data_IF_237947828431
#
_entry.id   IF_237947828431
#
_cell.length_a   1.000
_cell.length_b   1.000
_cell.length_c   1.000
_cell.angle_alpha   90.00
_cell.angle_beta   90.00
_cell.angle_gamma   90.00
#
_symmetry.space_group_name_H-M   'P 1'
#
loop_
_entity.id
_entity.type
_entity.pdbx_description
1 polymer ?
#
# COMPACT_ATOMS: atom_id res chain seq x y z
N UNK A 1 -52.27 -26.82 -14.31
CA UNK A 1 -51.52 -25.73 -14.78
C UNK A 1 -51.89 -24.94 -15.76
N UNK A 2 -53.02 -23.67 -15.81
CA UNK A 2 -53.32 -23.13 -17.05
C UNK A 2 -52.00 -22.61 -17.83
N UNK A 3 -52.51 -22.31 -19.63
CA UNK A 3 -51.29 -21.45 -20.13
C UNK A 3 -51.31 -19.84 -18.53
N UNK A 4 -52.31 -19.75 -18.88
CA UNK A 4 -52.38 -18.36 -17.95
C UNK A 4 -51.44 -18.35 -16.87
N UNK A 5 -51.60 -19.25 -15.93
CA UNK A 5 -50.61 -19.48 -14.94
C UNK A 5 -48.76 -19.91 -15.16
N UNK A 6 -48.75 -19.76 -16.80
CA UNK A 6 -47.89 -20.48 -17.11
C UNK A 6 -47.25 -19.24 -17.65
N UNK A 7 -47.75 -18.44 -18.20
CA UNK A 7 -47.40 -16.75 -18.56
C UNK A 7 -47.43 -15.90 -17.44
N UNK A 8 -47.93 -16.42 -16.20
CA UNK A 8 -47.55 -15.56 -15.01
C UNK A 8 -46.30 -16.06 -14.57
N UNK A 9 -45.71 -16.95 -15.19
CA UNK A 9 -44.47 -17.69 -14.53
C UNK A 9 -43.47 -16.85 -14.27
N UNK A 10 -43.07 -16.36 -12.63
CA UNK A 10 -42.28 -16.04 -12.02
C UNK A 10 -41.85 -14.58 -12.53
N UNK A 11 -42.29 -13.54 -11.92
CA UNK A 11 -42.20 -12.32 -11.48
C UNK A 11 -40.38 -11.72 -11.96
N UNK A 12 -39.82 -12.85 -11.44
CA UNK A 12 -38.29 -12.32 -11.82
C UNK A 12 -37.98 -13.22 -13.23
N UNK A 13 -38.35 -14.15 -13.90
CA UNK A 13 -38.15 -14.58 -15.19
C UNK A 13 -38.61 -13.78 -15.76
N UNK A 14 -39.73 -13.14 -15.71
CA UNK A 14 -39.76 -11.78 -16.60
C UNK A 14 -39.43 -10.32 -16.35
N UNK A 15 -38.68 -10.33 -15.47
CA UNK A 15 -37.43 -9.01 -14.75
C UNK A 15 -36.30 -9.76 -15.82
N UNK A 16 -36.19 -10.99 -15.71
CA UNK A 16 -34.69 -11.35 -16.18
C UNK A 16 -34.64 -11.27 -17.49
N UNK A 17 -35.52 -11.60 -18.40
CA UNK A 17 -36.14 -11.75 -19.96
C UNK A 17 -35.97 -10.04 -20.43
N UNK A 18 -36.27 -9.14 -19.45
CA UNK A 18 -36.77 -8.08 -19.89
C UNK A 18 -35.30 -7.20 -19.99
N UNK A 19 -34.04 -7.89 -19.60
CA UNK A 19 -32.92 -7.30 -19.28
C UNK A 19 -32.34 -8.07 -20.65
N UNK A 20 -31.72 -6.88 -21.71
CA UNK A 20 -30.78 -7.31 -23.20
C UNK A 20 -29.23 -7.27 -23.21
N UNK A 21 -29.44 -9.01 -22.76
CA UNK A 21 -28.00 -9.64 -22.78
C UNK A 21 -27.09 -8.95 -23.59
N UNK A 22 -26.33 -7.53 -22.84
CA UNK A 22 -25.09 -6.78 -23.29
C UNK A 22 -23.63 -7.47 -22.58
N UNK A 23 -22.32 -6.96 -23.69
CA UNK A 23 -21.27 -7.27 -22.43
C UNK A 23 -21.10 -6.43 -21.78
N UNK A 24 -20.44 -6.85 -20.29
CA UNK A 24 -20.20 -6.09 -19.45
C UNK A 24 -21.68 -5.99 -18.48
N UNK A 25 -23.03 -6.67 -18.40
CA UNK A 25 -24.04 -6.22 -17.72
C UNK A 25 -23.82 -7.25 -17.04
N UNK A 26 -23.85 -6.71 -15.44
CA UNK A 26 -24.59 -7.78 -14.38
C UNK A 26 -25.74 -8.14 -13.70
N UNK A 27 -26.32 -8.60 -13.29
CA UNK A 27 -27.29 -9.61 -12.98
C UNK A 27 -27.66 -8.99 -11.62
N UNK A 28 -28.31 -8.12 -11.26
CA UNK A 28 -28.21 -7.39 -9.75
C UNK A 28 -29.45 -7.20 -9.19
N UNK A 29 -30.06 -7.89 -7.91
CA UNK A 29 -31.13 -7.32 -7.20
C UNK A 29 -31.60 -6.13 -6.91
N UNK A 30 -32.58 -5.01 -6.90
CA UNK A 30 -32.20 -3.99 -6.73
C UNK A 30 -33.39 -3.52 -5.84
N UNK A 31 -34.09 -4.36 -4.69
CA UNK A 31 -34.79 -4.92 -3.65
C UNK A 31 -36.00 -4.93 -4.01
N UNK A 32 -36.32 -4.43 -5.19
CA UNK A 32 -37.66 -5.10 -6.07
C UNK A 32 -37.78 -5.94 -7.16
N UNK A 33 -36.89 -6.00 -7.85
CA UNK A 33 -36.78 -7.27 -8.83
C UNK A 33 -35.25 -7.24 -9.24
N UNK A 34 -34.98 -7.97 -10.11
CA UNK A 34 -33.54 -8.49 -11.25
C UNK A 34 -33.75 -6.91 -12.51
N UNK A 35 -32.23 -6.35 -12.31
CA UNK A 35 -32.03 -5.48 -13.52
C UNK A 35 -31.13 -5.53 -14.27
N UNK A 36 -30.39 -5.20 -15.04
CA UNK A 36 -29.41 -5.26 -15.74
C UNK A 36 -28.22 -3.95 -15.28
N UNK A 37 -27.07 -4.02 -14.40
CA UNK A 37 -26.15 -2.90 -14.36
C UNK A 37 -25.01 -3.10 -14.84
N UNK A 38 -24.13 -1.93 -14.80
CA UNK A 38 -23.35 -1.67 -15.28
C UNK A 38 -22.43 -2.39 -14.03
N UNK A 39 -20.85 -3.00 -14.25
CA UNK A 39 -19.85 -3.05 -13.73
C UNK A 39 -19.60 -2.40 -12.00
N UNK A 40 -19.77 -0.70 -12.20
CA UNK A 40 -19.78 0.39 -11.84
C UNK A 40 -20.82 0.21 -10.82
N UNK A 41 -22.07 0.20 -11.81
CA UNK A 41 -23.31 0.62 -10.51
C UNK A 41 -23.43 -0.99 -9.66
N UNK A 42 -23.19 -2.08 -9.58
CA UNK A 42 -23.27 -3.24 -9.39
C UNK A 42 -22.24 -3.54 -7.68
N UNK A 43 -21.38 -2.82 -8.22
CA UNK A 43 -20.29 -2.51 -7.35
C UNK A 43 -20.93 -1.82 -5.96
N UNK A 44 -21.63 -0.82 -6.52
CA UNK A 44 -21.99 0.17 -5.63
C UNK A 44 -23.64 -0.13 -4.51
N UNK A 45 -24.59 -1.28 -5.79
CA UNK A 45 -25.55 -2.32 -4.88
C UNK A 45 -25.01 -3.14 -3.64
N UNK A 46 -23.99 -3.74 -4.36
CA UNK A 46 -22.82 -4.86 -2.91
C UNK A 46 -22.44 -3.78 -2.27
N UNK A 47 -22.41 -2.61 -2.14
CA UNK A 47 -21.45 -1.71 -0.64
C UNK A 47 -20.49 -2.10 -0.85
N UNK A 48 -19.57 -1.92 -2.11
CA UNK A 48 -18.34 -2.12 -2.39
C UNK A 48 -17.73 -0.83 -2.97
N UNK A 49 -16.90 -0.20 -2.10
CA UNK A 49 -16.52 1.43 -2.58
C UNK A 49 -15.07 1.28 -2.86
N UNK A 50 -14.53 1.12 -3.78
CA UNK A 50 -13.15 1.40 -4.59
C UNK A 50 -12.13 2.63 -3.49
N UNK A 51 -11.42 2.18 -3.18
CA UNK A 51 -10.37 3.30 -1.83
C UNK A 51 -11.08 3.25 -0.73
N UNK A 52 -12.06 2.34 -0.32
CA UNK A 52 -12.51 2.43 1.34
C UNK A 52 -12.34 0.87 1.52
N UNK A 53 -13.59 -0.10 1.13
CA UNK A 53 -13.50 -1.31 1.45
C UNK A 53 -12.62 -2.30 0.51
N UNK A 54 -12.06 -1.93 -0.84
CA UNK A 54 -10.99 -2.06 -1.89
C UNK A 54 -10.04 -1.12 -2.12
N UNK A 55 -8.63 -1.65 -2.48
CA UNK A 55 -7.83 -0.80 -2.36
C UNK A 55 -7.99 -0.21 -4.07
N UNK A 56 -7.67 0.99 -4.57
CA UNK A 56 -7.44 1.48 -5.42
C UNK A 56 -6.15 0.80 -6.18
N UNK A 57 -6.19 0.71 -7.65
CA UNK A 57 -4.70 0.46 -8.36
C UNK A 57 -4.48 2.01 -8.10
N UNK A 58 -2.67 2.05 -7.79
CA UNK A 58 -1.75 2.95 -8.62
C UNK A 58 -0.43 2.75 -8.42
N UNK A 59 -0.20 4.22 -9.27
CA UNK A 59 1.18 3.17 -9.72
C UNK A 59 2.38 2.53 -8.69
N UNK A 60 2.63 3.75 -7.40
CA UNK A 60 3.28 3.08 -6.40
C UNK A 60 2.93 1.41 -5.31
N UNK A 61 1.79 1.54 -6.19
CA UNK A 61 1.23 -0.36 -5.90
C UNK A 61 1.73 -0.68 -6.85
N UNK A 62 1.85 -1.04 -7.91
CA UNK A 62 2.71 -1.41 -9.15
C UNK A 62 4.14 -1.56 -8.64
N UNK A 63 4.65 -1.01 -8.12
CA UNK A 63 5.90 -0.54 -8.07
C UNK A 63 6.36 -1.65 -7.00
N UNK A 64 5.78 -1.26 -5.91
CA UNK A 64 5.62 -2.16 -4.53
C UNK A 64 5.78 -3.97 -5.26
N UNK A 65 4.49 -3.95 -6.42
CA UNK A 65 4.30 -4.98 -6.47
C UNK A 65 5.43 -6.05 -7.59
N UNK A 66 6.38 -5.26 -7.83
CA UNK A 66 7.97 -5.90 -8.13
C UNK A 66 9.09 -6.50 -7.40
N UNK A 67 8.80 -6.31 -6.01
CA UNK A 67 9.31 -6.46 -5.22
C UNK A 67 8.81 -8.47 -4.70
N UNK A 68 10.43 -9.13 -4.75
CA UNK A 68 10.15 -10.54 -4.27
C UNK A 68 10.13 -10.44 -3.07
N UNK A 69 10.00 -11.89 -2.67
CA UNK A 69 9.95 -12.15 -1.14
C UNK A 69 11.95 -11.72 -0.37
N UNK A 70 11.79 -11.48 0.51
CA UNK A 70 12.88 -10.89 1.53
C UNK A 70 13.53 -12.08 1.21
N UNK A 71 15.00 -11.87 0.90
CA UNK A 71 16.02 -12.78 1.12
C UNK A 71 16.55 -13.44 2.19
N UNK A 72 16.31 -12.69 3.24
CA UNK A 72 16.60 -12.63 4.57
C UNK A 72 15.70 -11.48 5.68
N UNK A 73 15.94 -12.51 6.99
CA UNK A 73 15.45 -11.35 8.00
C UNK A 73 15.99 -10.10 8.04
N UNK A 74 15.46 -8.83 8.64
CA UNK A 74 16.50 -7.40 8.44
C UNK A 74 16.63 -6.46 7.23
N UNK A 75 16.35 -7.17 6.61
CA UNK A 75 16.41 -6.55 4.92
C UNK A 75 14.79 -4.79 5.09
N UNK A 76 15.43 -4.03 4.23
CA UNK A 76 15.09 -3.10 4.28
C UNK A 76 14.42 -2.30 2.72
N UNK A 77 13.27 -1.96 2.69
CA UNK A 77 12.96 -1.57 1.20
C UNK A 77 13.27 -0.08 0.91
N UNK A 78 14.05 0.24 -0.40
CA UNK A 78 14.60 1.14 -0.29
C UNK A 78 14.06 1.15 -1.93
N UNK A 79 14.33 2.92 -2.59
CA UNK A 79 14.00 3.43 -3.92
C UNK A 79 15.44 2.96 -4.59
N UNK A 80 15.60 2.06 -5.38
CA UNK A 80 16.73 1.89 -5.96
C UNK A 80 16.63 2.62 -7.40
N UNK A 81 16.02 3.17 -8.03
CA UNK A 81 15.62 3.90 -9.13
C UNK A 81 14.09 4.50 -9.32
N UNK A 82 13.58 5.28 -10.18
CA UNK A 82 12.37 5.77 -10.29
C UNK A 82 11.23 4.68 -10.73
N UNK A 83 10.62 4.68 -9.92
CA UNK A 83 9.44 2.93 -9.89
C UNK A 83 9.83 1.96 -9.54
N UNK A 84 11.19 2.25 -8.77
CA UNK A 84 12.20 0.70 -8.63
C UNK A 84 12.16 0.56 -7.06
N UNK A 85 11.81 -0.48 -6.37
CA UNK A 85 11.86 -0.89 -5.03
C UNK A 85 12.52 -2.17 -5.07
N UNK A 86 13.72 -2.09 -4.36
CA UNK A 86 14.39 -3.02 -3.74
C UNK A 86 14.56 -3.65 -2.25
N UNK A 87 14.83 -4.69 -1.80
CA UNK A 87 15.36 -5.13 -0.74
C UNK A 87 16.61 -4.76 -0.42
N UNK A 88 17.42 -4.40 0.49
CA UNK A 88 18.87 -4.08 0.91
C UNK A 88 19.04 -4.37 1.85
N UNK A 89 20.46 -5.01 2.07
CA UNK A 89 20.66 -5.92 3.53
C UNK A 89 20.77 -4.38 4.24
N UNK A 90 20.89 -4.76 5.93
CA UNK A 90 21.12 -3.41 6.68
C UNK A 90 22.38 -2.93 6.48
N UNK A 91 23.21 -3.88 6.28
CA UNK A 91 24.54 -2.94 5.75
C UNK A 91 24.64 -2.16 4.44
N UNK A 92 24.08 -2.49 3.70
CA UNK A 92 23.83 -1.07 2.51
C UNK A 92 22.94 -0.09 2.81
N UNK A 93 22.26 -0.74 3.75
CA UNK A 93 21.17 0.49 3.88
C UNK A 93 21.98 1.76 5.32
N UNK A 94 22.41 1.23 6.05
CA UNK A 94 23.41 1.81 7.05
C UNK A 94 24.74 2.62 6.63
N UNK A 95 24.95 2.17 5.41
CA UNK A 95 26.02 2.65 4.77
C UNK A 95 25.89 3.81 4.20
N UNK A 96 24.33 3.42 3.50
CA UNK A 96 23.39 4.72 2.24
C UNK A 96 23.46 6.18 3.75
N UNK A 97 23.11 5.45 4.63
CA UNK A 97 22.43 6.58 6.00
C UNK A 97 23.79 7.46 6.37
N UNK A 98 24.65 6.58 5.93
CA UNK A 98 26.31 7.17 6.68
C UNK A 98 26.51 7.10 8.26
N UNK A 99 25.77 5.90 8.52
CA UNK A 99 25.77 5.81 9.98
C UNK A 99 26.53 4.33 10.43
N UNK A 100 27.37 3.50 9.24
CA UNK A 100 28.00 2.89 9.67
C UNK A 100 27.54 1.03 10.16
N UNK A 101 28.48 0.21 10.26
CA UNK A 101 28.00 -0.73 10.48
C UNK A 101 27.71 -1.20 12.25
N UNK A 102 28.62 -0.81 13.01
CA UNK A 102 28.95 -1.07 14.45
C UNK A 102 27.46 -0.11 14.89
N UNK A 103 27.57 -0.72 16.42
CA UNK A 103 26.65 0.21 17.40
C UNK A 103 27.48 1.32 17.99
N UNK A 104 28.28 1.55 17.26
CA UNK A 104 29.49 3.08 17.72
C UNK A 104 29.46 3.89 15.99
N UNK A 105 28.11 4.52 16.11
CA UNK A 105 28.65 4.76 14.32
C UNK A 105 29.46 6.47 14.37
N UNK A 106 30.47 6.29 13.29
CA UNK A 106 31.98 7.17 13.45
C UNK A 106 31.10 8.13 11.67
N UNK A 107 31.54 9.47 12.67
CA UNK A 107 30.89 10.46 11.96
C UNK A 107 32.49 11.66 11.39
N UNK A 108 32.63 11.96 10.12
CA UNK A 108 33.87 12.24 10.16
C UNK A 108 33.73 13.96 10.48
N UNK A 109 32.73 14.43 10.47
CA UNK A 109 32.21 15.92 11.31
C UNK A 109 31.17 15.92 12.49
N UNK A 110 31.16 16.44 13.31
CA UNK A 110 30.05 16.80 14.44
C UNK A 110 29.73 17.89 14.70
N UNK A 111 29.35 19.04 14.38
CA UNK A 111 28.87 20.44 14.39
C UNK A 111 28.05 20.58 15.43
N UNK A 112 27.88 21.02 16.70
CA UNK A 112 27.45 21.46 17.54
C UNK A 112 26.96 22.91 17.63
N UNK A 113 25.84 23.32 17.28
CA UNK A 113 25.34 24.48 17.73
C UNK A 113 24.93 24.68 18.93
N UNK A 114 25.89 25.37 19.73
CA UNK A 114 25.59 26.33 20.78
C UNK A 114 25.01 27.58 21.05
N UNK A 115 23.67 27.94 20.44
CA UNK A 115 23.79 29.19 20.81
C UNK A 115 24.43 30.05 22.28
N UNK A 116 24.71 31.11 21.56
CA UNK A 116 25.22 32.31 22.66
C UNK A 116 26.12 31.64 23.98
N UNK A 117 27.26 31.52 23.77
CA UNK A 117 28.26 30.66 24.50
C UNK A 117 28.33 30.80 26.16
N UNK A 118 27.52 29.52 26.26
CA UNK A 118 27.38 28.89 27.88
C UNK A 118 28.07 27.41 27.01
N UNK A 119 29.36 27.37 28.31
CA UNK A 119 30.38 26.23 28.41
C UNK A 119 29.74 24.93 27.03
N UNK A 120 29.81 24.75 26.15
CA UNK A 120 29.22 23.21 25.95
C UNK A 120 29.65 21.89 26.67
N UNK A 121 29.24 21.34 27.49
CA UNK A 121 29.65 19.68 28.05
C UNK A 121 29.72 19.10 26.93
N UNK A 122 30.77 18.62 26.12
CA UNK A 122 30.71 17.56 25.24
C UNK A 122 31.21 16.41 25.96
N UNK A 123 30.93 15.64 26.69
CA UNK A 123 31.65 14.41 27.04
C UNK A 123 31.81 13.39 26.49
N UNK A 124 33.27 13.19 26.15
CA UNK A 124 33.81 11.95 25.63
C UNK A 124 34.19 11.27 26.47
N UNK A 125 33.44 9.96 26.15
CA UNK A 125 33.72 8.63 27.09
C UNK A 125 34.94 7.92 26.49
N UNK A 126 36.45 8.11 27.32
CA UNK A 126 37.35 7.05 26.60
C UNK A 126 38.46 7.76 25.90
N UNK A 127 38.87 9.21 26.08
CA UNK A 127 39.39 9.31 25.27
C UNK A 127 40.79 10.00 26.11
N UNK A 128 41.78 8.60 26.13
CA UNK A 128 43.06 8.56 26.18
C UNK A 128 43.96 9.76 25.51
N UNK A 129 43.98 10.08 24.62
CA UNK A 129 44.39 10.19 23.36
C UNK A 129 45.18 12.16 23.61
N UNK A 130 44.18 12.63 23.95
CA UNK A 130 44.02 14.44 23.57
C UNK A 130 44.32 15.09 25.04
N UNK A 131 43.44 14.46 26.41
CA UNK A 131 43.57 14.62 27.44
C UNK A 131 42.48 15.68 27.38
N UNK A 132 41.39 15.92 26.60
CA UNK A 132 39.76 16.99 26.81
C UNK A 132 38.96 16.34 27.87
N UNK A 133 39.39 16.68 28.66
CA UNK A 133 38.23 16.15 29.39
C UNK A 133 37.17 17.05 29.76
#
# INVERSE_FOLDING_TARGET
MTLLNMYLKNRALTDLNSITPSNSTFIVGDGTKFVGESGATARTSLGVAIGSDTQAHGDVLDDLNTLTTAASDGQFIVATAAGVFAYESTTVARTSLGVGEGDSPTFDDVVVSVGAAGTPSVTYTGDLNTGIY
#
